data_IF_444428776313
#
_entry.id   IF_444428776313
#
_cell.length_a   1.000
_cell.length_b   1.000
_cell.length_c   1.000
_cell.angle_alpha   90.00
_cell.angle_beta   90.00
_cell.angle_gamma   90.00
#
_symmetry.space_group_name_H-M   'P 1'
#
loop_
_entity.id
_entity.type
_entity.pdbx_description
1 polymer ?
#
# COMPACT_ATOMS: atom_id res chain seq x y z
N UNK A 1 17.02 -41.54 -16.32
CA UNK A 1 18.03 -41.27 -15.24
C UNK A 1 19.05 -41.38 -15.33
N UNK A 2 19.80 -40.46 -14.56
CA UNK A 2 21.65 -39.97 -14.91
C UNK A 2 21.52 -38.40 -15.14
N UNK A 3 21.51 -37.44 -14.45
CA UNK A 3 22.09 -36.12 -14.53
C UNK A 3 23.56 -36.62 -14.71
N UNK A 4 24.48 -35.74 -15.93
CA UNK A 4 25.61 -35.50 -15.78
C UNK A 4 26.18 -34.35 -15.14
N UNK A 5 26.77 -34.69 -13.89
CA UNK A 5 27.42 -33.17 -13.08
C UNK A 5 28.72 -33.14 -13.65
N UNK A 6 28.86 -32.01 -14.34
CA UNK A 6 30.46 -31.49 -14.90
C UNK A 6 30.85 -31.06 -13.54
N UNK A 7 31.90 -31.44 -13.13
CA UNK A 7 32.99 -31.43 -12.38
C UNK A 7 33.70 -30.22 -12.84
N UNK A 8 33.83 -29.01 -12.55
CA UNK A 8 34.19 -28.05 -12.69
C UNK A 8 35.89 -28.12 -11.86
N UNK A 9 36.82 -28.17 -12.25
CA UNK A 9 38.02 -27.88 -11.63
C UNK A 9 38.59 -26.48 -11.55
N UNK A 10 38.47 -26.01 -10.18
CA UNK A 10 38.98 -24.55 -9.64
C UNK A 10 40.57 -25.12 -9.30
N UNK A 11 41.28 -24.45 -9.96
CA UNK A 11 42.46 -24.38 -9.65
C UNK A 11 42.74 -22.96 -9.41
N UNK A 12 43.42 -23.27 -7.86
CA UNK A 12 43.41 -21.80 -7.39
C UNK A 12 44.72 -21.12 -7.59
N UNK A 13 44.48 -19.88 -7.72
CA UNK A 13 46.10 -18.81 -7.64
C UNK A 13 46.49 -19.10 -6.87
N UNK A 14 47.86 -18.67 -7.13
CA UNK A 14 49.19 -18.86 -5.70
C UNK A 14 49.34 -17.51 -5.28
N UNK A 15 49.40 -18.00 -3.73
CA UNK A 15 50.19 -17.14 -2.98
C UNK A 15 49.31 -15.98 -2.26
N UNK A 16 48.62 -15.84 -1.13
CA UNK A 16 48.43 -15.40 0.16
C UNK A 16 49.45 -13.84 0.29
N UNK A 17 48.45 -13.20 0.48
CA UNK A 17 48.46 -12.07 1.36
C UNK A 17 47.81 -12.99 2.82
N UNK A 18 48.19 -12.71 4.23
CA UNK A 18 47.79 -13.84 5.09
C UNK A 18 46.63 -13.65 5.65
N UNK A 19 45.59 -14.16 5.46
CA UNK A 19 43.96 -14.30 6.29
C UNK A 19 44.59 -14.29 7.71
N UNK A 20 44.20 -13.40 8.15
CA UNK A 20 44.12 -12.65 9.53
C UNK A 20 42.48 -12.51 9.70
N UNK A 21 42.10 -13.59 9.60
CA UNK A 21 40.64 -13.42 9.96
C UNK A 21 40.59 -13.33 11.29
N UNK A 22 40.88 -12.02 12.54
CA UNK A 22 40.91 -11.88 14.05
C UNK A 22 39.25 -12.69 14.34
N UNK A 23 39.33 -13.93 15.29
CA UNK A 23 37.63 -13.98 15.55
C UNK A 23 37.03 -12.90 16.22
N UNK A 24 35.72 -12.79 15.10
CA UNK A 24 35.04 -11.79 15.59
C UNK A 24 35.05 -10.79 14.81
N UNK A 25 35.84 -10.57 14.15
CA UNK A 25 35.74 -8.92 13.18
C UNK A 25 36.00 -9.29 11.75
N UNK A 26 35.77 -8.20 10.46
CA UNK A 26 35.80 -7.81 9.06
C UNK A 26 36.72 -6.80 9.02
N UNK A 27 37.11 -6.90 7.72
CA UNK A 27 38.52 -5.26 7.75
C UNK A 27 37.32 -4.93 6.11
N UNK A 28 37.22 -3.71 5.76
CA UNK A 28 36.49 -3.44 4.71
C UNK A 28 37.00 -1.88 4.65
N UNK A 29 37.43 -1.44 3.54
CA UNK A 29 37.60 -0.28 2.85
C UNK A 29 35.90 0.47 2.88
N UNK A 30 36.02 1.88 3.51
CA UNK A 30 34.75 2.82 3.37
C UNK A 30 34.21 2.87 1.70
N UNK A 31 34.97 2.49 0.44
CA UNK A 31 35.19 2.70 -0.71
C UNK A 31 34.05 1.59 -1.21
N UNK A 32 33.92 0.38 -0.19
CA UNK A 32 33.39 -1.04 -0.60
C UNK A 32 31.50 -0.34 -0.44
N UNK A 33 31.60 0.53 0.38
CA UNK A 33 29.91 0.49 0.37
C UNK A 33 29.75 1.54 -0.50
N UNK A 34 30.48 2.19 -1.17
CA UNK A 34 29.86 3.20 -2.10
C UNK A 34 29.76 2.82 -3.43
N UNK A 35 30.45 1.12 -3.57
CA UNK A 35 30.79 0.61 -4.90
C UNK A 35 29.25 -0.35 -4.55
N UNK A 36 29.13 -0.72 -3.42
CA UNK A 36 27.60 -1.35 -3.13
C UNK A 36 26.15 -0.76 -3.09
N UNK A 37 26.73 1.00 -3.26
CA UNK A 37 25.40 2.14 -3.67
C UNK A 37 25.73 2.05 -5.27
N UNK A 38 26.59 2.59 -5.59
CA UNK A 38 26.77 2.42 -7.37
C UNK A 38 25.95 1.47 -7.66
N UNK A 39 26.23 -0.36 -7.26
CA UNK A 39 25.54 -1.20 -8.02
C UNK A 39 23.89 -1.60 -7.21
N UNK A 40 24.20 -0.79 -6.42
CA UNK A 40 21.92 -0.10 -5.81
C UNK A 40 21.85 0.70 -7.24
N UNK A 41 22.21 1.69 -7.74
CA UNK A 41 21.91 2.36 -8.47
C UNK A 41 21.78 2.04 -10.01
N UNK A 42 22.39 1.09 -10.12
CA UNK A 42 22.92 -0.03 -11.50
C UNK A 42 21.66 -0.60 -11.54
N UNK A 43 21.48 -1.70 -10.43
CA UNK A 43 20.30 -2.73 -10.43
C UNK A 43 18.64 -1.75 -10.55
N UNK A 44 18.70 -0.82 -10.02
CA UNK A 44 17.48 0.11 -9.93
C UNK A 44 17.65 0.51 -11.43
N UNK A 45 18.45 1.11 -11.72
CA UNK A 45 18.71 1.57 -13.74
C UNK A 45 17.84 0.61 -14.51
N UNK A 46 18.45 -0.44 -14.19
CA UNK A 46 18.11 -2.08 -14.95
C UNK A 46 16.66 -2.48 -14.68
N UNK A 47 15.97 -1.75 -13.44
CA UNK A 47 14.56 -2.22 -13.42
C UNK A 47 14.39 -3.39 -12.15
N UNK A 48 15.44 -4.46 -11.83
CA UNK A 48 15.76 -5.26 -11.06
C UNK A 48 15.30 -4.89 -9.77
N UNK A 49 15.48 -3.19 -9.66
CA UNK A 49 15.29 -3.05 -7.89
C UNK A 49 13.45 -1.82 -8.03
N UNK A 50 12.70 -1.94 -7.26
CA UNK A 50 11.87 -1.07 -6.99
C UNK A 50 12.09 0.09 -6.23
N UNK A 51 11.80 1.43 -6.43
CA UNK A 51 12.29 3.18 -5.88
C UNK A 51 12.64 2.78 -4.31
N UNK A 52 11.18 2.32 -3.62
CA UNK A 52 11.26 2.30 -2.14
C UNK A 52 12.24 0.99 -1.79
N UNK A 53 12.39 -0.01 -2.37
CA UNK A 53 13.40 -0.70 -1.82
C UNK A 53 15.14 0.10 -2.61
N UNK A 54 15.25 0.53 -3.11
CA UNK A 54 16.45 1.12 -3.26
C UNK A 54 16.56 2.52 -2.51
N UNK A 55 15.70 2.82 -2.40
CA UNK A 55 15.27 3.84 -0.81
C UNK A 55 15.73 3.37 0.36
N UNK A 56 14.91 1.94 0.38
CA UNK A 56 15.28 1.50 2.10
C UNK A 56 16.68 1.22 2.48
N UNK A 57 17.03 0.52 1.20
CA UNK A 57 18.34 0.30 1.45
C UNK A 57 19.68 1.04 1.16
N UNK A 58 20.16 2.25 0.66
CA UNK A 58 20.79 3.07 0.78
C UNK A 58 20.89 3.99 1.60
N UNK A 59 19.47 4.37 2.08
CA UNK A 59 19.30 5.43 4.01
C UNK A 59 19.71 4.05 4.90
N UNK A 60 19.44 3.06 4.88
CA UNK A 60 19.93 1.91 6.08
C UNK A 60 21.74 1.66 5.95
N UNK A 61 22.09 1.67 4.45
CA UNK A 61 23.88 2.13 4.98
C UNK A 61 23.83 3.27 4.98
N UNK A 62 23.70 4.63 4.90
CA UNK A 62 23.98 5.61 4.64
C UNK A 62 24.04 5.76 6.79
N UNK A 63 22.68 5.55 7.10
CA UNK A 63 22.37 5.35 8.50
C UNK A 63 23.67 4.57 9.12
N UNK A 64 23.80 3.81 8.98
CA UNK A 64 24.82 2.54 9.56
C UNK A 64 25.92 3.29 9.14
N UNK A 65 26.52 3.84 8.35
CA UNK A 65 28.11 4.38 8.05
C UNK A 65 28.20 5.88 8.96
N UNK A 66 26.99 6.23 9.18
CA UNK A 66 27.17 7.96 9.55
C UNK A 66 27.59 7.06 11.38
N UNK A 67 26.56 6.45 11.98
CA UNK A 67 26.72 5.90 13.19
C UNK A 67 27.90 4.94 13.33
N UNK A 68 28.64 4.31 12.85
CA UNK A 68 29.38 3.56 12.80
C UNK A 68 30.73 4.30 12.92
N UNK A 69 31.20 5.70 11.84
CA UNK A 69 32.30 6.84 12.33
C UNK A 69 31.47 7.33 13.32
N UNK A 70 30.78 7.81 13.44
CA UNK A 70 30.76 8.38 15.13
C UNK A 70 30.45 7.52 16.25
N UNK A 71 30.53 6.21 16.42
CA UNK A 71 30.41 5.50 17.49
C UNK A 71 32.31 4.94 17.77
N UNK A 72 32.46 4.96 16.62
CA UNK A 72 34.02 4.72 16.84
C UNK A 72 35.21 5.39 16.36
N UNK A 73 34.62 6.97 16.52
CA UNK A 73 35.47 7.56 15.79
C UNK A 73 37.03 8.03 14.86
N UNK A 74 36.50 7.05 14.20
CA UNK A 74 36.97 7.41 12.82
C UNK A 74 37.81 8.26 12.27
N UNK A 75 38.92 8.52 12.16
CA UNK A 75 39.51 10.16 11.76
C UNK A 75 39.19 10.22 10.10
N UNK A 76 39.40 11.67 10.04
CA UNK A 76 39.21 11.96 8.40
C UNK A 76 40.25 11.49 7.25
N UNK A 77 39.82 10.32 6.56
CA UNK A 77 41.15 10.06 6.04
C UNK A 77 41.41 8.52 6.15
N UNK A 78 40.87 7.87 7.25
CA UNK A 78 41.11 6.25 7.23
C UNK A 78 40.34 5.94 6.51
N UNK A 79 41.09 4.88 5.60
CA UNK A 79 40.18 4.20 4.25
C UNK A 79 39.62 2.58 4.91
N UNK A 80 40.55 2.05 5.79
CA UNK A 80 39.82 0.83 6.06
C UNK A 80 39.60 0.66 7.39
N UNK A 81 38.40 -0.10 7.73
CA UNK A 81 37.81 0.13 9.11
C UNK A 81 37.77 -1.89 9.46
N UNK A 82 38.12 -1.77 10.72
CA UNK A 82 37.87 -2.78 11.12
C UNK A 82 36.20 -3.11 11.86
N UNK A 83 35.49 -3.61 11.14
CA UNK A 83 33.93 -4.36 11.94
C UNK A 83 34.00 -5.12 12.60
N UNK A 84 33.49 -4.88 14.44
CA UNK A 84 32.62 -5.77 14.92
C UNK A 84 31.43 -5.95 15.42
N UNK A 85 31.32 -6.87 16.03
CA UNK A 85 29.76 -7.31 16.70
C UNK A 85 29.59 -6.00 17.03
N UNK A 86 30.21 -5.66 18.25
CA UNK A 86 30.12 -4.69 19.08
C UNK A 86 30.24 -3.20 18.41
N UNK A 87 30.81 -2.69 17.72
CA UNK A 87 30.42 -1.40 16.67
C UNK A 87 29.45 -1.29 16.41
N UNK A 88 29.03 -2.65 15.31
CA UNK A 88 26.91 -2.74 14.66
C UNK A 88 26.34 -2.69 16.17
N UNK A 89 26.42 -3.08 17.28
CA UNK A 89 25.67 -3.19 18.63
C UNK A 89 25.50 -1.53 18.83
N UNK A 90 26.20 -0.89 18.49
CA UNK A 90 26.76 0.19 19.31
C UNK A 90 26.22 1.53 18.07
N UNK A 91 27.26 1.29 16.96
CA UNK A 91 26.02 2.22 16.09
C UNK A 91 24.36 2.54 15.97
N UNK A 92 23.99 0.66 15.79
CA UNK A 92 22.22 0.76 16.42
C UNK A 92 21.75 0.72 17.48
N UNK A 93 22.67 1.02 18.55
CA UNK A 93 21.89 1.46 19.81
C UNK A 93 22.18 3.23 19.74
N UNK A 94 23.23 3.93 19.41
CA UNK A 94 22.50 5.16 19.61
C UNK A 94 21.74 5.75 18.16
N UNK A 95 21.99 5.16 17.47
CA UNK A 95 20.66 5.63 16.29
C UNK A 95 19.35 5.16 16.72
N UNK A 96 19.05 4.05 17.53
CA UNK A 96 18.13 3.64 18.34
C UNK A 96 17.40 4.93 19.48
N UNK A 97 18.61 5.03 20.14
CA UNK A 97 18.09 6.48 20.97
C UNK A 97 18.08 7.86 20.55
N UNK A 98 18.95 7.99 19.65
CA UNK A 98 19.04 9.43 19.12
C UNK A 98 18.01 9.55 18.64
N UNK A 99 17.49 8.80 17.25
CA UNK A 99 15.73 8.92 16.20
C UNK A 99 14.67 8.03 16.67
N UNK A 100 14.81 7.02 17.99
CA UNK A 100 13.74 6.73 18.52
C UNK A 100 13.08 6.03 17.01
N UNK A 101 13.60 5.75 16.33
CA UNK A 101 13.08 4.66 14.68
C UNK A 101 11.47 3.80 15.24
N UNK A 102 10.50 3.74 14.83
CA UNK A 102 9.34 2.76 14.49
C UNK A 102 10.23 1.28 14.64
N UNK A 103 9.84 0.28 15.14
CA UNK A 103 10.13 -0.82 15.18
C UNK A 103 10.30 -1.49 13.43
N UNK A 104 9.29 -1.64 12.56
CA UNK A 104 9.61 -1.55 11.52
C UNK A 104 10.81 -1.05 10.48
N UNK A 105 11.44 0.43 10.98
CA UNK A 105 12.13 0.81 10.53
C UNK A 105 13.47 0.36 10.91
N UNK A 106 13.33 0.08 12.23
CA UNK A 106 14.51 -0.31 12.42
C UNK A 106 15.13 -2.06 12.31
N UNK A 107 13.95 -2.77 11.97
CA UNK A 107 13.67 -4.29 11.62
C UNK A 107 14.49 -3.82 9.39
N UNK A 108 13.67 -3.04 8.88
CA UNK A 108 14.06 -2.52 7.44
C UNK A 108 15.95 -2.36 7.51
N UNK A 109 16.13 -1.51 8.43
CA UNK A 109 17.70 -1.07 8.57
C UNK A 109 18.56 -2.17 8.91
N UNK A 110 18.05 -2.94 9.78
CA UNK A 110 18.72 -4.05 10.75
C UNK A 110 19.19 -4.97 9.45
N UNK A 111 18.07 -5.60 8.39
CA UNK A 111 17.84 -6.37 7.55
C UNK A 111 18.69 -5.96 6.41
N UNK A 112 18.88 -4.58 5.88
CA UNK A 112 19.29 -3.86 4.36
C UNK A 112 21.08 -3.98 4.97
N UNK A 113 21.40 -3.48 5.98
CA UNK A 113 22.77 -3.52 6.31
C UNK A 113 22.86 -4.82 6.84
N UNK A 114 22.97 -5.58 7.28
CA UNK A 114 23.22 -6.92 6.84
C UNK A 114 23.33 -7.83 5.47
N UNK A 115 22.22 -7.25 4.76
CA UNK A 115 22.40 -7.78 3.02
C UNK A 115 23.53 -7.08 2.85
N UNK A 116 23.46 -5.91 2.76
CA UNK A 116 24.98 -5.04 2.17
C UNK A 116 26.24 -5.62 2.71
N UNK A 117 26.25 -6.20 4.04
CA UNK A 117 27.92 -6.68 4.50
C UNK A 117 27.93 -7.65 3.78
N UNK A 118 26.64 -8.52 3.78
CA UNK A 118 26.71 -9.88 3.06
C UNK A 118 27.26 -9.95 1.88
N UNK A 119 26.85 -8.91 1.04
CA UNK A 119 27.51 -8.85 -0.48
C UNK A 119 28.73 -8.46 -0.53
N UNK A 120 29.50 -7.58 0.21
CA UNK A 120 30.10 -7.17 0.22
C UNK A 120 31.46 -8.15 0.63
N UNK A 121 31.18 -8.47 1.56
CA UNK A 121 32.15 -9.52 2.17
C UNK A 121 32.04 -10.85 0.78
N UNK A 122 31.01 -11.11 0.73
CA UNK A 122 30.66 -12.30 -0.37
C UNK A 122 31.76 -12.13 -1.30
N UNK A 123 31.15 -10.86 -2.12
CA UNK A 123 31.62 -10.33 -3.35
C UNK A 123 32.91 -10.08 -3.63
N UNK A 124 33.56 -9.49 -2.60
CA UNK A 124 34.80 -9.33 -2.51
C UNK A 124 35.88 -9.37 -1.98
N UNK A 125 35.73 -9.89 -1.01
CA UNK A 125 36.43 -10.62 0.02
C UNK A 125 35.99 -12.54 0.47
N UNK A 126 35.17 -12.74 -0.62
CA UNK A 126 34.98 -14.38 0.04
C UNK A 126 34.83 -15.18 1.24
N UNK A 127 34.32 -13.67 1.93
CA UNK A 127 33.91 -14.28 3.46
C UNK A 127 32.82 -14.43 3.69
N UNK A 128 32.01 -15.37 4.31
CA UNK A 128 30.54 -15.23 4.93
C UNK A 128 30.48 -14.62 5.96
N UNK A 129 29.40 -13.51 5.98
CA UNK A 129 29.38 -12.73 7.14
C UNK A 129 28.83 -13.38 8.30
N UNK A 130 28.05 -14.63 8.59
CA UNK A 130 27.76 -15.58 9.50
C UNK A 130 29.13 -16.72 10.34
N UNK A 131 30.33 -16.19 9.64
CA UNK A 131 31.71 -16.98 10.16
C UNK A 131 32.25 -15.46 11.22
N UNK A 132 32.06 -14.57 10.58
CA UNK A 132 33.03 -13.38 11.28
C UNK A 132 31.68 -12.14 12.21
N UNK A 133 30.87 -12.12 11.92
CA UNK A 133 30.00 -11.29 12.82
C UNK A 133 28.86 -11.86 13.58
N UNK A 134 28.72 -11.96 14.70
CA UNK A 134 27.54 -12.75 15.14
C UNK A 134 26.26 -12.14 14.69
N UNK A 135 25.34 -12.71 14.11
CA UNK A 135 23.94 -12.40 13.47
C UNK A 135 22.93 -12.04 14.67
N UNK A 136 22.87 -11.93 15.47
CA UNK A 136 22.28 -11.42 16.49
C UNK A 136 21.92 -10.09 16.11
N UNK A 137 23.19 -9.39 16.28
CA UNK A 137 23.29 -7.85 15.78
C UNK A 137 22.49 -7.74 14.75
N UNK A 138 21.63 -8.48 14.31
CA UNK A 138 21.09 -7.86 13.07
C UNK A 138 19.34 -8.48 13.68
N UNK A 139 18.72 -9.28 14.48
CA UNK A 139 18.01 -9.04 15.17
C UNK A 139 16.96 -8.16 15.94
N UNK A 140 16.13 -7.26 15.34
CA UNK A 140 15.43 -6.14 16.12
C UNK A 140 14.81 -6.88 17.44
N UNK A 141 14.91 -7.98 17.56
CA UNK A 141 14.33 -8.31 19.14
C UNK A 141 15.35 -8.11 20.28
N UNK A 142 16.50 -8.55 19.77
CA UNK A 142 17.90 -8.12 20.44
C UNK A 142 18.06 -6.68 21.02
N UNK A 143 17.62 -5.72 20.35
CA UNK A 143 17.62 -4.12 20.66
C UNK A 143 16.36 -3.71 21.47
N UNK A 144 15.37 -4.65 21.10
CA UNK A 144 14.37 -4.52 22.41
C UNK A 144 14.02 -4.80 23.31
N UNK A 145 14.60 -6.24 23.37
CA UNK A 145 14.76 -6.80 24.80
C UNK A 145 16.14 -6.49 25.83
N UNK A 146 17.08 -5.55 25.21
CA UNK A 146 18.20 -5.20 26.08
C UNK A 146 17.79 -3.59 26.10
N UNK A 147 16.92 -3.21 25.49
CA UNK A 147 16.54 -1.34 25.72
C UNK A 147 15.43 -1.67 26.48
N UNK A 148 14.32 -2.29 26.91
CA UNK A 148 13.35 -2.90 28.04
C UNK A 148 14.22 -3.76 28.80
N UNK A 149 15.22 -3.45 29.37
CA UNK A 149 15.57 -3.25 30.58
C UNK A 149 15.64 -1.90 31.46
N UNK A 150 16.27 -1.09 30.40
CA UNK A 150 16.10 0.41 30.70
C UNK A 150 15.28 1.41 30.35
N UNK A 151 13.72 0.65 29.52
CA UNK A 151 12.54 1.72 29.28
C UNK A 151 11.31 0.59 30.06
N UNK A 152 11.46 0.73 31.28
CA UNK A 152 9.78 -0.62 31.60
C UNK A 152 9.13 0.65 31.79
N UNK A 153 8.21 0.91 30.72
CA UNK A 153 6.78 1.20 30.68
C UNK A 153 6.45 -0.39 30.84
N UNK A 154 5.40 -0.33 31.92
CA UNK A 154 4.72 -1.39 32.64
C UNK A 154 4.08 -2.43 31.78
N UNK A 155 3.64 -3.23 31.17
CA UNK A 155 3.46 -3.89 30.71
C UNK A 155 1.22 -4.06 30.29
N UNK A 156 1.25 -2.57 31.67
CA UNK A 156 -0.50 -2.39 31.29
C UNK A 156 -0.62 -0.76 30.74
N UNK A 157 0.86 -0.59 30.32
CA UNK A 157 0.91 1.27 29.57
C UNK A 157 1.20 0.18 28.40
N UNK A 158 1.62 -0.06 27.96
CA UNK A 158 2.36 -0.68 26.41
C UNK A 158 1.13 -1.75 26.26
N UNK A 159 0.03 -2.09 26.80
CA UNK A 159 -1.51 -2.44 26.17
C UNK A 159 -1.98 -1.55 26.08
N UNK A 160 -2.27 -0.37 27.13
CA UNK A 160 -2.90 0.65 26.72
C UNK A 160 -2.23 1.03 25.49
N UNK A 161 -1.15 2.05 25.28
CA UNK A 161 -0.57 2.29 24.02
C UNK A 161 -1.35 1.28 22.41
N UNK A 162 -0.92 0.12 22.79
CA UNK A 162 -1.47 -0.80 22.31
C UNK A 162 -2.72 -0.65 21.14
N UNK A 163 -3.72 -0.76 22.21
CA UNK A 163 -5.53 -0.55 22.43
C UNK A 163 -5.53 0.45 21.72
N UNK A 164 -5.52 1.73 22.59
CA UNK A 164 -5.52 2.77 21.77
C UNK A 164 -4.78 2.95 20.76
N UNK A 165 -3.62 2.59 20.28
CA UNK A 165 -3.33 2.75 18.78
C UNK A 165 -4.32 1.67 17.73
N UNK A 166 -4.50 0.32 17.98
CA UNK A 166 -5.23 -0.27 17.70
C UNK A 166 -6.78 0.33 17.24
N UNK A 167 -7.25 0.86 18.44
CA UNK A 167 -8.27 2.21 18.17
C UNK A 167 -8.22 2.71 16.85
N UNK A 168 -7.37 3.43 17.63
CA UNK A 168 -7.00 4.80 16.42
C UNK A 168 -6.82 4.26 14.74
N UNK A 169 -6.24 2.58 14.67
CA UNK A 169 -6.55 2.78 13.31
C UNK A 169 -7.93 2.30 12.70
N UNK A 170 -8.57 2.13 13.63
CA UNK A 170 -10.36 1.63 12.76
C UNK A 170 -10.42 3.21 12.07
N UNK A 171 -10.54 2.94 10.74
CA UNK A 171 -11.50 4.26 10.44
C UNK A 171 -13.02 3.79 10.11
N UNK A 172 -14.06 5.14 10.94
CA UNK A 172 -15.55 5.04 11.37
C UNK A 172 -15.91 5.22 10.23
N UNK A 173 -17.45 4.71 9.56
CA UNK A 173 -18.23 5.11 8.92
C UNK A 173 -18.10 6.64 8.85
N UNK A 174 -18.65 7.54 9.80
CA UNK A 174 -18.47 9.12 9.87
C UNK A 174 -17.48 9.31 9.13
N UNK A 175 -15.91 8.93 9.39
CA UNK A 175 -15.09 9.73 8.79
C UNK A 175 -14.84 9.53 7.34
N UNK A 176 -15.50 8.27 6.82
CA UNK A 176 -15.81 8.22 5.78
C UNK A 176 -16.51 9.50 4.61
N UNK A 177 -17.82 9.31 5.13
CA UNK A 177 -18.60 10.18 5.12
C UNK A 177 -18.25 11.68 5.23
N UNK A 178 -17.70 12.18 6.13
CA UNK A 178 -17.38 13.46 6.28
C UNK A 178 -16.34 13.45 4.99
N UNK A 179 -15.41 12.11 4.61
CA UNK A 179 -14.44 12.98 3.39
C UNK A 179 -15.25 12.93 2.12
N UNK A 180 -16.68 11.97 2.33
CA UNK A 180 -17.65 12.15 1.08
C UNK A 180 -17.98 13.88 0.83
N UNK A 181 -18.29 14.32 1.49
CA UNK A 181 -19.47 15.39 1.96
C UNK A 181 -17.97 16.95 2.10
N UNK A 182 -16.74 16.02 1.84
CA UNK A 182 -15.47 17.20 1.93
C UNK A 182 -14.99 17.66 0.19
N UNK A 183 -15.47 16.13 -0.44
CA UNK A 183 -15.37 15.58 -1.67
C UNK A 183 -16.14 16.47 -2.73
N UNK A 184 -17.47 16.37 -1.82
CA UNK A 184 -18.64 17.01 -2.55
C UNK A 184 -18.58 18.93 -2.71
N UNK A 185 -17.85 19.05 -1.67
CA UNK A 185 -17.33 20.37 -1.53
C UNK A 185 -16.69 20.83 -2.66
N UNK A 186 -15.32 20.06 -2.39
CA UNK A 186 -14.22 20.24 -3.53
C UNK A 186 -14.83 20.03 -5.02
N UNK A 187 -16.12 19.22 -5.67
CA UNK A 187 -16.41 19.23 -6.91
C UNK A 187 -17.01 20.45 -7.14
N UNK A 188 -18.10 21.16 -6.37
CA UNK A 188 -18.85 22.48 -6.37
C UNK A 188 -18.07 23.68 -6.21
N UNK A 189 -17.27 23.41 -5.63
CA UNK A 189 -16.09 25.08 -4.98
C UNK A 189 -15.05 24.69 -6.36
N UNK A 190 -14.50 23.75 -7.12
CA UNK A 190 -13.52 23.32 -8.07
C UNK A 190 -13.62 22.79 -9.23
N UNK A 191 -14.63 22.98 -10.17
CA UNK A 191 -15.03 22.17 -11.21
C UNK A 191 -13.66 21.98 -12.47
N UNK A 192 -13.16 21.37 -12.01
CA UNK A 192 -11.31 20.75 -12.32
C UNK A 192 -11.52 19.40 -12.39
N UNK A 193 -10.98 19.05 -14.30
CA UNK A 193 -10.46 17.48 -14.15
C UNK A 193 -9.35 16.98 -13.35
N UNK A 194 -8.55 17.53 -12.44
CA UNK A 194 -8.08 17.22 -11.38
C UNK A 194 -9.31 16.78 -9.79
N UNK A 195 -10.01 17.35 -9.59
CA UNK A 195 -10.97 17.12 -8.70
C UNK A 195 -11.65 15.78 -9.10
N UNK A 196 -12.29 15.59 -10.73
CA UNK A 196 -12.80 14.42 -11.13
C UNK A 196 -12.04 13.37 -10.97
N UNK A 197 -10.73 13.41 -11.10
CA UNK A 197 -9.77 12.47 -11.42
C UNK A 197 -9.73 11.69 -9.87
N UNK A 198 -9.84 13.12 -8.78
CA UNK A 198 -9.76 12.78 -7.37
C UNK A 198 -11.12 11.89 -7.26
N UNK A 199 -12.30 12.20 -7.35
CA UNK A 199 -13.35 11.70 -7.05
C UNK A 199 -13.87 10.28 -7.61
N UNK A 200 -13.29 10.11 -8.60
CA UNK A 200 -13.41 8.81 -9.47
C UNK A 200 -12.27 7.98 -8.68
N UNK A 201 -10.97 8.23 -8.91
CA UNK A 201 -10.23 7.50 -7.59
C UNK A 201 -10.59 7.03 -6.26
N UNK A 202 -11.47 8.09 -5.32
CA UNK A 202 -12.02 8.09 -4.32
C UNK A 202 -13.33 6.37 -4.31
N UNK A 203 -14.07 6.56 -5.62
CA UNK A 203 -15.05 5.58 -5.61
C UNK A 203 -14.65 4.52 -6.03
N UNK A 204 -13.20 4.37 -6.86
CA UNK A 204 -12.43 2.77 -7.16
C UNK A 204 -11.88 2.56 -6.44
N UNK A 205 -11.34 3.24 -5.07
CA UNK A 205 -10.85 2.70 -3.69
C UNK A 205 -11.86 2.20 -3.11
N UNK A 206 -12.92 2.68 -2.87
CA UNK A 206 -14.16 2.27 -1.80
C UNK A 206 -14.60 1.01 -2.90
N UNK A 207 -14.96 1.15 -3.53
CA UNK A 207 -15.84 -0.40 -4.45
C UNK A 207 -14.77 -1.11 -4.83
N UNK A 208 -13.32 -0.96 -4.20
CA UNK A 208 -12.31 -2.28 -4.75
C UNK A 208 -11.29 -2.68 -3.57
N UNK A 209 -11.42 -1.46 -2.80
CA UNK A 209 -10.39 -1.71 -1.46
C UNK A 209 -8.38 -1.45 -2.47
N UNK A 210 -8.76 -1.13 -3.60
CA UNK A 210 -7.29 -1.09 -4.87
C UNK A 210 -6.66 0.27 -3.75
N UNK A 211 -5.32 -0.48 -4.24
CA UNK A 211 -4.27 0.19 -3.67
C UNK A 211 -3.59 1.54 -4.39
N UNK A 212 -3.16 2.82 -4.25
CA UNK A 212 -2.85 3.64 -4.80
C UNK A 212 -2.28 3.00 -5.92
N UNK A 213 -1.06 2.92 -5.92
CA UNK A 213 -0.19 2.03 -7.30
C UNK A 213 -1.13 1.15 -7.82
N UNK A 214 -2.37 0.34 -7.84
CA UNK A 214 -3.13 -0.38 -8.43
C UNK A 214 -3.50 0.51 -9.34
N UNK A 215 -4.40 1.87 -8.60
CA UNK A 215 -5.56 3.11 -9.15
C UNK A 215 -4.62 3.64 -10.12
N UNK A 216 -3.16 3.84 -10.02
CA UNK A 216 -2.21 4.98 -10.94
C UNK A 216 -1.95 4.03 -12.23
N UNK A 217 -1.89 2.88 -12.28
CA UNK A 217 -1.93 2.24 -13.45
C UNK A 217 -2.82 1.18 -13.83
N UNK A 218 -4.42 2.24 -13.67
CA UNK A 218 -5.37 1.76 -14.44
C UNK A 218 -4.91 2.30 -15.86
N UNK A 219 -5.52 1.76 -17.07
CA UNK A 219 -5.89 2.14 -18.33
C UNK A 219 -7.44 1.59 -18.97
N UNK A 220 -8.24 1.96 -19.91
CA UNK A 220 -9.12 1.11 -20.59
C UNK A 220 -8.33 -0.22 -21.07
N UNK A 221 -7.60 0.62 -21.67
CA UNK A 221 -6.84 -0.76 -22.88
C UNK A 221 -4.89 -0.70 -22.89
N UNK A 222 -4.79 -1.77 -23.21
CA UNK A 222 -3.49 -1.51 -23.13
C UNK A 222 -2.86 -2.25 -24.94
N UNK A 223 -2.35 -2.15 -25.80
CA UNK A 223 -1.65 -2.63 -26.54
C UNK A 223 -0.40 -3.39 -26.74
N UNK A 224 -0.75 -4.62 -26.89
CA UNK A 224 0.28 -5.61 -27.25
C UNK A 224 0.41 -6.35 -28.97
N UNK A 225 1.98 -5.99 -28.97
CA UNK A 225 1.90 -6.76 -30.85
C UNK A 225 0.80 -6.59 -31.32
N UNK A 226 0.52 -4.97 -31.16
CA UNK A 226 -0.58 -4.71 -32.24
C UNK A 226 -1.84 -5.18 -32.21
N UNK A 227 -2.59 -5.85 -30.80
CA UNK A 227 -3.80 -6.46 -30.42
C UNK A 227 -3.68 -5.52 -28.93
N UNK A 228 -5.16 -4.92 -28.90
CA UNK A 228 -6.20 -4.53 -27.93
C UNK A 228 -6.64 -5.10 -27.47
N UNK A 229 -6.20 -5.30 -26.17
CA UNK A 229 -6.22 -5.67 -24.93
C UNK A 229 -7.22 -5.15 -24.16
N UNK A 230 -8.39 -5.19 -23.00
CA UNK A 230 -9.23 -4.28 -22.51
C UNK A 230 -8.62 -4.66 -20.68
N UNK A 231 -7.75 -3.60 -20.53
CA UNK A 231 -7.65 -3.75 -19.02
C UNK A 231 -8.76 -3.65 -17.86
N UNK A 232 -9.56 -2.68 -18.32
CA UNK A 232 -10.78 -2.59 -17.72
C UNK A 232 -12.00 -3.32 -18.85
N UNK A 233 -12.68 -3.95 -18.37
CA UNK A 233 -13.81 -4.40 -19.11
C UNK A 233 -15.01 -4.26 -18.51
N UNK A 234 -15.76 -3.61 -19.07
CA UNK A 234 -16.94 -2.91 -18.73
C UNK A 234 -18.32 -3.39 -19.03
N UNK A 235 -17.61 -4.25 -20.16
CA UNK A 235 -18.36 -5.44 -20.74
C UNK A 235 -18.57 -7.07 -19.57
N UNK A 236 -18.02 -7.26 -18.88
CA UNK A 236 -17.50 -8.19 -18.04
C UNK A 236 -18.03 -7.76 -16.80
N UNK A 237 -17.89 -6.44 -16.41
CA UNK A 237 -17.58 -5.56 -15.61
C UNK A 237 -16.27 -6.42 -14.21
N UNK A 238 -15.44 -6.07 -14.89
CA UNK A 238 -14.02 -6.25 -14.51
C UNK A 238 -13.09 -5.48 -14.84
N UNK A 239 -11.90 -5.32 -13.40
CA UNK A 239 -10.60 -4.63 -13.52
C UNK A 239 -9.73 -5.68 -13.87
N UNK A 240 -8.74 -5.65 -14.12
CA UNK A 240 -7.38 -6.63 -14.10
C UNK A 240 -6.04 -5.65 -13.53
N UNK A 241 -5.78 -5.58 -11.92
CA UNK A 241 -5.39 -4.83 -11.17
C UNK A 241 -3.65 -5.62 -11.47
N UNK A 242 -2.66 -4.47 -11.85
CA UNK A 242 -1.26 -5.25 -11.51
C UNK A 242 -0.98 -5.00 -10.32
N UNK A 243 -0.49 -6.48 -9.85
CA UNK A 243 -0.12 -6.46 -7.94
C UNK A 243 1.18 -6.84 -8.47
N UNK A 244 2.30 -5.97 -8.27
CA UNK A 244 3.78 -6.08 -8.08
C UNK A 244 3.95 -6.73 -7.29
N UNK A 245 3.30 -6.73 -5.95
CA UNK A 245 3.64 -7.58 -5.21
C UNK A 245 3.48 -9.01 -4.64
N UNK A 246 2.76 -9.46 -5.29
CA UNK A 246 2.46 -11.07 -5.97
C UNK A 246 3.86 -11.90 -6.47
N UNK A 247 4.96 -11.33 -6.73
CA UNK A 247 6.50 -11.63 -7.56
C UNK A 247 6.93 -13.55 -6.92
N UNK A 248 6.09 -14.03 -7.49
CA UNK A 248 6.83 -15.27 -8.11
C UNK A 248 6.54 -15.90 -9.98
N UNK A 249 6.20 -14.77 -10.31
CA UNK A 249 5.88 -14.84 -11.93
C UNK A 249 5.19 -13.42 -12.48
N UNK A 250 6.12 -13.21 -13.39
CA UNK A 250 5.75 -11.90 -14.21
C UNK A 250 3.84 -12.29 -15.12
N UNK A 251 3.80 -13.33 -15.08
CA UNK A 251 2.60 -13.31 -15.80
C UNK A 251 1.32 -13.67 -15.08
N UNK A 252 1.90 -13.53 -13.66
CA UNK A 252 1.01 -13.43 -12.68
C UNK A 252 0.69 -12.73 -11.88
N UNK A 253 1.27 -11.63 -12.41
CA UNK A 253 0.94 -10.24 -11.75
C UNK A 253 -0.26 -9.63 -11.59
N UNK A 254 -1.38 -10.13 -12.13
CA UNK A 254 -2.80 -9.23 -12.31
C UNK A 254 -3.61 -9.81 -11.54
N UNK A 255 -4.57 -9.28 -11.17
CA UNK A 255 -5.50 -9.99 -10.58
C UNK A 255 -7.03 -9.17 -10.83
N UNK A 256 -7.86 -10.57 -11.94
CA UNK A 256 -9.27 -9.97 -12.41
C UNK A 256 -10.25 -9.47 -11.05
N UNK A 257 -10.77 -8.54 -10.68
CA UNK A 257 -11.52 -7.94 -9.89
C UNK A 257 -12.86 -7.62 -10.80
N UNK A 258 -14.19 -8.36 -10.29
CA UNK A 258 -15.45 -8.00 -10.71
C UNK A 258 -15.59 -6.51 -9.82
N UNK A 259 -16.32 -5.87 -10.29
CA UNK A 259 -16.51 -4.08 -9.86
C UNK A 259 -18.22 -4.08 -10.36
N UNK A 260 -18.37 -3.56 -8.50
CA UNK A 260 -19.86 -2.84 -8.75
C UNK A 260 -20.54 -2.41 -9.92
N UNK A 261 -22.19 -2.25 -10.42
CA UNK A 261 -22.56 -1.65 -11.50
C UNK A 261 -22.70 -0.39 -11.26
N UNK A 262 -22.50 0.25 -9.89
CA UNK A 262 -22.23 1.79 -10.39
C UNK A 262 -21.19 2.30 -10.42
N UNK A 263 -19.84 1.64 -10.10
CA UNK A 263 -18.62 1.91 -10.56
C UNK A 263 -18.20 1.63 -12.23
N UNK A 264 -18.93 0.65 -12.86
CA UNK A 264 -19.36 0.10 -14.11
C UNK A 264 -19.46 1.63 -14.91
N UNK A 265 -20.91 2.33 -14.47
CA UNK A 265 -21.39 3.28 -15.32
C UNK A 265 -20.69 4.67 -15.13
N UNK A 266 -19.89 4.99 -13.52
CA UNK A 266 -18.85 6.13 -13.45
C UNK A 266 -17.89 6.10 -14.37
N UNK A 267 -16.96 4.33 -14.86
CA UNK A 267 -16.46 4.53 -15.69
C UNK A 267 -16.91 4.58 -16.95
N UNK A 268 -18.12 4.41 -17.41
CA UNK A 268 -18.38 4.90 -18.83
C UNK A 268 -18.85 6.15 -18.89
N UNK A 269 -19.40 6.82 -18.33
CA UNK A 269 -19.10 8.18 -17.74
C UNK A 269 -17.97 8.99 -18.13
N UNK A 270 -16.92 8.90 -17.23
CA UNK A 270 -16.09 9.48 -17.68
C UNK A 270 -14.93 8.99 -18.75
N UNK A 271 -14.85 7.56 -19.23
CA UNK A 271 -14.30 7.46 -20.42
C UNK A 271 -14.62 8.20 -21.60
N UNK A 272 -16.16 8.45 -21.93
CA UNK A 272 -16.60 9.28 -22.92
C UNK A 272 -16.47 10.86 -22.52
N UNK A 273 -16.20 11.37 -21.31
CA UNK A 273 -15.94 12.70 -21.11
C UNK A 273 -14.42 13.23 -20.88
N UNK A 274 -13.24 12.33 -20.28
CA UNK A 274 -12.34 12.46 -20.37
C UNK A 274 -10.98 11.96 -21.03
N UNK A 275 -11.47 11.13 -21.70
CA UNK A 275 -10.63 9.90 -22.52
C UNK A 275 -10.72 9.74 -23.68
N UNK A 276 -10.70 10.48 -24.79
CA UNK A 276 -10.49 10.01 -26.37
C UNK A 276 -9.90 8.94 -26.73
N UNK A 277 -8.38 8.77 -25.74
CA UNK A 277 -7.59 7.83 -26.02
C UNK A 277 -7.70 6.59 -24.90
N UNK A 278 -8.28 5.45 -25.34
CA UNK A 278 -8.30 4.42 -23.89
C UNK A 278 -7.26 3.75 -23.46
N UNK A 279 -6.15 3.82 -24.44
CA UNK A 279 -4.66 3.72 -24.18
C UNK A 279 -3.84 4.18 -22.77
N UNK A 280 -4.40 5.50 -23.03
CA UNK A 280 -3.86 6.57 -21.89
C UNK A 280 -3.77 5.78 -20.80
N UNK A 281 -3.55 5.71 -19.60
CA UNK A 281 -3.40 6.21 -18.03
C UNK A 281 -4.82 6.62 -17.69
N UNK A 282 -5.75 6.51 -17.06
CA UNK A 282 -6.74 6.95 -16.39
C UNK A 282 -6.65 7.94 -15.58
N UNK A 283 -5.77 8.33 -15.02
CA UNK A 283 -5.72 9.94 -14.17
C UNK A 283 -4.13 10.29 -14.60
N UNK A 284 -3.52 9.74 -15.65
CA UNK A 284 -2.29 10.12 -16.80
C UNK A 284 -0.97 10.15 -15.28
N UNK A 285 -0.12 10.87 -15.15
CA UNK A 285 1.29 10.59 -14.34
C UNK A 285 1.01 11.49 -13.15
N UNK A 286 -0.10 11.82 -12.11
CA UNK A 286 -0.26 12.17 -11.00
C UNK A 286 -0.12 10.75 -9.77
N UNK A 287 0.72 10.85 -9.00
CA UNK A 287 0.75 10.25 -8.02
C UNK A 287 -0.68 9.90 -7.04
N UNK A 288 -1.61 8.85 -7.52
CA UNK A 288 -2.55 9.46 -6.69
C UNK A 288 -2.80 9.97 -5.07
N UNK A 289 -1.69 8.99 -4.16
CA UNK A 289 -1.56 9.31 -2.78
C UNK A 289 -0.79 10.67 -2.50
N UNK A 290 -0.82 11.17 -3.30
CA UNK A 290 -0.01 12.69 -3.75
C UNK A 290 -1.53 13.93 -3.95
N UNK A 291 -2.27 13.55 -4.75
CA UNK A 291 -3.25 13.52 -4.94
C UNK A 291 -4.42 13.56 -3.93
N UNK A 292 -4.64 12.58 -3.15
CA UNK A 292 -5.33 12.33 -2.29
C UNK A 292 -4.83 13.50 -0.72
N UNK A 293 -3.56 13.09 -1.02
CA UNK A 293 -3.01 14.55 0.49
C UNK A 293 -3.09 15.64 -0.10
N UNK A 294 -2.49 16.19 -0.98
CA UNK A 294 -3.43 17.31 -1.43
C UNK A 294 -4.85 18.35 -1.50
N UNK A 295 -5.63 17.42 -1.54
CA UNK A 295 -6.89 17.56 -1.81
C UNK A 295 -7.77 17.59 -0.76
N UNK A 296 -7.59 16.47 0.03
CA UNK A 296 -8.26 16.19 1.48
C UNK A 296 -7.30 16.75 2.49
N UNK A 297 -6.40 17.34 2.62
CA UNK A 297 -5.82 18.47 3.46
C UNK A 297 -6.53 19.34 3.10
N UNK A 298 -7.39 20.68 4.19
CA UNK A 298 -8.10 21.34 3.89
C UNK A 298 -6.61 22.85 3.37
N UNK A 299 -6.51 23.27 4.09
CA UNK A 299 -5.36 23.90 4.14
C UNK A 299 -4.51 23.79 2.80
N UNK A 300 -4.35 22.42 2.15
CA UNK A 300 -3.54 22.40 0.90
C UNK A 300 -4.74 22.42 -0.36
N UNK A 301 -5.98 22.12 -0.48
CA UNK A 301 -7.10 22.45 -0.93
C UNK A 301 -7.10 23.87 -1.53
N UNK A 302 -7.47 24.42 -0.24
CA UNK A 302 -7.49 25.60 -0.59
C UNK A 302 -6.89 26.48 0.41
N UNK A 303 -5.82 27.30 -0.52
CA UNK A 303 -4.52 27.92 -0.22
C UNK A 303 -4.59 29.63 0.56
N UNK A 304 -6.75 30.25 0.27
CA UNK A 304 -6.52 31.18 0.92
C UNK A 304 -7.01 30.95 1.95
N UNK A 305 -6.60 31.57 3.48
CA UNK A 305 -6.75 31.67 4.58
C UNK A 305 -8.36 31.34 4.96
N UNK A 306 -9.19 32.97 4.33
CA UNK A 306 -9.87 33.42 4.57
C UNK A 306 -11.33 32.61 3.86
N UNK A 307 -11.10 32.01 2.64
CA UNK A 307 -11.81 31.28 2.32
C UNK A 307 -11.59 29.76 2.84
N UNK A 308 -10.69 29.20 3.42
CA UNK A 308 -10.51 28.08 4.49
C UNK A 308 -11.52 28.18 6.02
N UNK A 309 -11.17 29.30 6.44
CA UNK A 309 -11.86 30.26 7.63
C UNK A 309 -13.58 29.74 7.50
N UNK A 310 -13.95 30.87 6.15
CA UNK A 310 -15.27 30.79 6.07
C UNK A 310 -15.65 29.46 5.84
N UNK A 311 -14.76 28.05 4.95
CA UNK A 311 -15.82 26.82 5.22
C UNK A 311 -15.62 26.47 6.42
N UNK A 312 -14.89 26.58 7.37
CA UNK A 312 -14.77 25.72 8.67
C UNK A 312 -16.09 26.39 9.74
N UNK A 313 -16.12 27.52 9.39
CA UNK A 313 -17.30 28.22 9.99
C UNK A 313 -18.83 27.55 9.27
N UNK A 314 -18.95 27.50 8.19
CA UNK A 314 -20.12 27.12 7.34
C UNK A 314 -20.40 25.43 7.76
N UNK A 315 -19.35 25.67 8.17
CA UNK A 315 -19.14 23.46 7.84
C UNK A 315 -18.81 22.98 9.28
N UNK A 316 -19.64 23.14 10.46
CA UNK A 316 -19.41 22.77 11.91
C UNK A 316 -18.55 21.27 12.10
N UNK A 317 -18.86 20.07 11.43
CA UNK A 317 -18.53 18.79 11.22
C UNK A 317 -16.93 19.14 11.32
N UNK A 318 -16.46 20.17 9.60
CA UNK A 318 -14.99 19.91 9.47
C UNK A 318 -14.42 20.42 10.71
N UNK A 319 -14.64 21.11 11.80
CA UNK A 319 -14.31 21.56 12.82
C UNK A 319 -13.51 20.36 13.66
N UNK A 320 -13.55 19.10 13.45
CA UNK A 320 -13.00 17.29 13.85
C UNK A 320 -11.57 17.59 13.41
N UNK A 321 -11.68 18.10 12.35
CA UNK A 321 -10.35 17.98 11.57
C UNK A 321 -9.34 19.33 11.47
N UNK A 322 -8.28 19.40 11.81
CA UNK A 322 -7.51 20.34 11.91
C UNK A 322 -7.01 20.88 10.26
N UNK A 323 -7.13 21.75 9.82
CA UNK A 323 -6.45 22.20 8.42
C UNK A 323 -5.36 21.59 7.57
N UNK A 324 -4.11 21.26 8.40
CA UNK A 324 -3.13 20.72 8.30
C UNK A 324 -2.72 19.49 8.16
N UNK A 325 -4.18 18.90 8.33
CA UNK A 325 -4.23 17.19 8.36
C UNK A 325 -5.05 17.07 7.23
N UNK A 326 -4.69 15.97 6.66
CA UNK A 326 -5.79 14.91 5.54
C UNK A 326 -7.00 14.68 6.50
N UNK A 327 -8.50 14.84 6.14
CA UNK A 327 -9.47 14.42 6.32
C UNK A 327 -9.28 12.37 6.58
N UNK A 328 -9.16 12.43 4.96
CA UNK A 328 -8.78 10.86 5.07
C UNK A 328 -7.68 10.85 3.77
N UNK A 329 -6.29 9.24 4.20
CA UNK A 329 -5.90 9.50 3.20
C UNK A 329 -6.16 8.21 2.31
N UNK A 330 -5.62 7.87 1.41
CA UNK A 330 -5.91 6.59 0.23
C UNK A 330 -5.86 5.35 1.47
N UNK A 331 -4.49 4.98 1.41
CA UNK A 331 -4.64 3.92 2.97
C UNK A 331 -5.34 3.98 3.87
N UNK A 332 -5.96 4.68 4.29
CA UNK A 332 -7.27 4.45 5.22
C UNK A 332 -8.40 4.30 4.58
N UNK A 333 -8.73 4.75 3.40
CA UNK A 333 -10.12 4.21 3.00
C UNK A 333 -9.69 2.91 2.60
N UNK A 334 -8.69 2.37 2.37
CA UNK A 334 -8.28 0.74 1.84
C UNK A 334 -8.36 0.27 3.28
N UNK A 335 -8.00 0.51 4.12
CA UNK A 335 -8.27 -0.07 5.82
C UNK A 335 -9.66 -0.26 6.27
N UNK A 336 -10.63 0.80 6.06
CA UNK A 336 -11.68 1.23 5.93
C UNK A 336 -12.58 -0.30 5.37
N UNK A 337 -11.76 -0.36 4.12
CA UNK A 337 -12.61 -1.21 3.24
C UNK A 337 -12.57 -2.58 3.67
N UNK A 338 -11.06 -3.04 4.07
CA UNK A 338 -10.88 -4.04 4.48
C UNK A 338 -11.67 -4.60 6.16
N UNK A 339 -11.78 -4.24 6.91
CA UNK A 339 -12.40 -3.96 7.74
C UNK A 339 -14.00 -4.12 7.49
N UNK A 340 -14.55 -3.18 6.89
CA UNK A 340 -15.65 -3.48 6.12
C UNK A 340 -16.34 -4.82 5.54
N UNK A 341 -15.39 -4.97 4.72
CA UNK A 341 -15.60 -6.62 3.88
C UNK A 341 -15.31 -7.71 5.14
N UNK A 342 -14.33 -7.45 6.30
CA UNK A 342 -14.71 -8.51 6.82
C UNK A 342 -15.71 -8.63 7.90
N UNK A 343 -16.40 -7.63 8.42
CA UNK A 343 -17.42 -7.84 8.94
C UNK A 343 -18.99 -8.04 8.16
N UNK A 344 -19.02 -7.44 7.09
CA UNK A 344 -19.91 -7.79 6.25
C UNK A 344 -19.94 -9.29 5.73
N UNK A 345 -18.68 -9.85 5.83
CA UNK A 345 -18.81 -11.37 5.07
C UNK A 345 -19.26 -12.25 6.13
N UNK A 346 -19.56 -11.74 7.69
CA UNK A 346 -19.44 -12.49 8.90
C UNK A 346 -21.22 -12.39 8.70
N UNK A 347 -21.70 -10.90 8.30
CA UNK A 347 -23.09 -10.71 8.42
C UNK A 347 -23.86 -11.96 7.21
N UNK A 348 -23.21 -12.26 6.38
CA UNK A 348 -23.78 -12.25 4.70
C UNK A 348 -23.56 -14.10 5.29
N UNK A 349 -22.76 -14.70 5.78
CA UNK A 349 -22.63 -16.08 6.53
C UNK A 349 -23.69 -16.42 7.07
N UNK A 350 -24.06 -15.55 7.88
CA UNK A 350 -25.12 -15.77 9.16
C UNK A 350 -26.58 -15.31 8.41
N UNK A 351 -27.14 -15.05 7.20
CA UNK A 351 -27.45 -15.14 6.63
C UNK A 351 -27.74 -16.62 5.64
N UNK A 352 -27.16 -17.46 5.74
CA UNK A 352 -26.70 -18.66 4.97
C UNK A 352 -26.26 -18.13 3.41
N UNK A 353 -25.97 -16.94 3.22
CA UNK A 353 -25.18 -16.69 1.88
C UNK A 353 -23.76 -17.42 1.49
N UNK A 354 -22.70 -17.93 2.28
CA UNK A 354 -21.78 -19.07 1.92
C UNK A 354 -22.55 -20.02 1.51
N UNK A 355 -23.12 -20.95 2.55
CA UNK A 355 -24.16 -22.16 2.18
C UNK A 355 -25.17 -21.88 0.63
N UNK A 356 -25.42 -20.42 0.41
CA UNK A 356 -26.46 -20.73 -1.08
C UNK A 356 -25.68 -20.50 -2.49
N UNK A 357 -24.31 -19.43 -2.27
CA UNK A 357 -23.26 -19.69 -3.24
C UNK A 357 -22.28 -20.42 -3.66
N UNK A 358 -21.59 -20.72 -2.49
CA UNK A 358 -20.34 -21.65 -2.26
C UNK A 358 -20.56 -23.07 -1.67
N UNK A 359 -21.37 -23.42 -1.48
CA UNK A 359 -22.27 -24.80 -0.81
C UNK A 359 -22.25 -25.12 0.64
N UNK A 360 -22.13 -25.84 1.32
CA UNK A 360 -22.68 -26.00 2.88
C UNK A 360 -21.15 -26.37 3.71
N UNK A 361 -21.22 -25.50 5.17
CA UNK A 361 -20.50 -25.43 6.04
C UNK A 361 -19.23 -24.77 5.96
N UNK A 362 -18.21 -25.53 6.40
CA UNK A 362 -17.14 -24.68 6.63
C UNK A 362 -16.59 -23.98 5.20
N UNK A 363 -17.09 -25.17 4.14
CA UNK A 363 -16.40 -24.81 3.09
C UNK A 363 -16.93 -23.23 2.38
N UNK A 364 -18.02 -23.14 2.43
CA UNK A 364 -18.37 -21.75 1.75
C UNK A 364 -18.16 -20.67 2.58
N UNK A 365 -17.90 -21.00 3.88
CA UNK A 365 -17.05 -19.80 4.66
C UNK A 365 -15.96 -19.30 4.47
N UNK A 366 -14.95 -20.77 3.96
CA UNK A 366 -13.51 -20.69 3.65
C UNK A 366 -13.40 -19.71 2.10
N UNK A 367 -14.23 -20.13 1.10
CA UNK A 367 -14.34 -19.39 -0.01
C UNK A 367 -15.24 -18.11 -0.56
N UNK A 368 -15.66 -17.66 0.43
CA UNK A 368 -16.13 -16.30 0.97
C UNK A 368 -14.79 -15.64 1.72
N UNK A 369 -14.08 -16.14 2.66
CA UNK A 369 -12.62 -15.62 2.91
C UNK A 369 -11.44 -15.51 2.31
N UNK A 370 -11.44 -16.64 1.40
CA UNK A 370 -10.78 -16.70 -0.24
C UNK A 370 -10.49 -15.37 -0.69
N UNK A 371 -12.06 -15.24 -1.15
CA UNK A 371 -12.30 -14.26 -2.03
C UNK A 371 -12.49 -12.70 -1.07
N UNK A 372 -12.27 -12.65 -0.24
CA UNK A 372 -12.11 -11.22 0.45
C UNK A 372 -10.66 -11.10 0.50
N UNK A 373 -10.02 -11.95 0.46
CA UNK A 373 -8.44 -11.88 0.20
C UNK A 373 -7.87 -11.60 -1.09
N UNK A 374 -8.85 -12.80 -2.33
CA UNK A 374 -8.48 -12.37 -3.64
C UNK A 374 -8.89 -10.90 -3.87
N UNK A 375 -10.00 -10.25 -3.37
CA UNK A 375 -10.54 -8.49 -3.64
C UNK A 375 -9.75 -7.82 -3.26
N UNK A 376 -8.52 -8.10 -2.41
CA UNK A 376 -7.58 -7.10 -1.38
C UNK A 376 -6.10 -7.56 -2.08
N UNK A 377 -6.36 -8.93 -2.88
CA UNK A 377 -4.77 -9.10 -3.28
C UNK A 377 -3.62 -9.07 -2.04
N UNK A 378 -3.66 -10.29 -1.43
CA UNK A 378 -3.36 -10.84 -0.22
C UNK A 378 -2.90 -12.18 -1.04
N UNK A 379 -1.80 -12.88 -0.83
CA UNK A 379 -0.94 -13.73 -1.33
C UNK A 379 -1.66 -15.38 -0.59
N UNK A 380 -1.91 -14.89 0.66
CA UNK A 380 -2.71 -15.63 1.60
C UNK A 380 -4.24 -16.33 1.23
N UNK A 381 -4.62 -17.43 0.82
CA UNK A 381 -5.31 -18.06 0.75
C UNK A 381 -5.92 -17.89 -0.99
N UNK A 382 -5.30 -17.13 -1.89
CA UNK A 382 -5.51 -17.00 -3.31
C UNK A 382 -4.84 -18.30 -4.07
N UNK A 383 -5.65 -19.51 -4.73
CA UNK A 383 -5.20 -20.62 -5.58
C UNK A 383 -5.32 -19.70 -6.73
N UNK A 384 -4.20 -20.26 -7.89
CA UNK A 384 -4.04 -19.86 -8.82
C UNK A 384 -5.16 -20.70 -9.61
N UNK A 385 -5.40 -21.79 -9.30
CA UNK A 385 -6.35 -22.60 -10.03
C UNK A 385 -7.82 -21.98 -9.64
N UNK A 386 -8.29 -20.91 -8.99
CA UNK A 386 -9.45 -20.14 -8.54
C UNK A 386 -9.47 -19.27 -9.11
N UNK A 387 -8.13 -18.58 -9.65
CA UNK A 387 -8.08 -17.55 -10.72
C UNK A 387 -9.04 -17.80 -12.04
N UNK A 388 -8.19 -18.99 -12.69
CA UNK A 388 -8.59 -19.88 -14.09
C UNK A 388 -9.64 -19.76 -13.98
N UNK A 389 -10.20 -20.47 -12.69
CA UNK A 389 -11.88 -21.52 -13.20
C UNK A 389 -12.94 -20.12 -12.79
N UNK A 390 -12.32 -18.75 -11.97
CA UNK A 390 -13.32 -17.91 -11.80
C UNK A 390 -13.24 -16.54 -13.05
N UNK A 391 -12.64 -17.14 -14.09
CA UNK A 391 -12.51 -16.06 -15.35
C UNK A 391 -13.33 -16.82 -16.34
N UNK A 392 -13.04 -18.27 -16.76
CA UNK A 392 -13.50 -19.01 -17.59
C UNK A 392 -14.97 -19.79 -17.16
N UNK A 393 -14.73 -20.36 -15.64
CA UNK A 393 -16.44 -21.11 -15.87
C UNK A 393 -17.65 -19.90 -15.60
N UNK A 394 -18.57 -19.58 -16.83
CA UNK A 394 -19.85 -18.61 -16.49
C UNK A 394 -20.34 -19.24 -15.43
N UNK A 395 -20.46 -20.12 -14.42
CA UNK A 395 -21.15 -20.49 -13.10
C UNK A 395 -20.35 -19.67 -11.85
N UNK A 396 -19.00 -19.85 -12.02
CA UNK A 396 -18.11 -19.33 -10.80
C UNK A 396 -18.43 -17.36 -11.58
N UNK A 397 -18.44 -16.71 -12.34
CA UNK A 397 -18.66 -15.33 -12.52
C UNK A 397 -19.68 -15.03 -12.37
N UNK A 398 -20.68 -15.95 -12.66
CA UNK A 398 -22.48 -15.20 -12.28
C UNK A 398 -21.76 -15.58 -10.72
N UNK A 399 -21.75 -16.77 -9.81
CA UNK A 399 -21.57 -16.21 -8.10
C UNK A 399 -20.83 -15.13 -7.91
N UNK A 400 -19.36 -15.19 -8.44
CA UNK A 400 -18.81 -14.24 -7.95
C UNK A 400 -19.12 -12.57 -8.01
N UNK A 401 -19.43 -12.37 -9.21
CA UNK A 401 -20.27 -10.96 -9.90
C UNK A 401 -21.64 -10.66 -8.58
N UNK A 402 -22.65 -11.97 -8.24
CA UNK A 402 -23.48 -11.78 -7.19
C UNK A 402 -23.15 -11.59 -6.41
N UNK A 403 -21.92 -11.89 -5.62
CA UNK A 403 -21.41 -11.90 -4.21
C UNK A 403 -20.80 -10.15 -3.74
N UNK A 404 -19.99 -10.06 -4.44
CA UNK A 404 -19.54 -8.77 -5.17
C UNK A 404 -20.39 -7.77 -5.15
N UNK A 405 -21.88 -7.82 -5.59
CA UNK A 405 -22.44 -6.92 -5.86
C UNK A 405 -23.54 -6.91 -4.09
N UNK A 406 -23.19 -7.94 -3.54
CA UNK A 406 -24.10 -8.22 -1.57
C UNK A 406 -23.17 -7.54 -0.88
N UNK A 407 -21.53 -7.50 -1.08
CA UNK A 407 -20.40 -7.01 -0.51
C UNK A 407 -20.61 -5.53 -0.14
N UNK A 408 -20.72 -4.78 -2.11
CA UNK A 408 -20.73 -3.32 -2.01
C UNK A 408 -22.36 -2.24 -1.89
N UNK A 409 -23.13 -3.01 -2.15
CA UNK A 409 -24.23 -2.44 -2.29
C UNK A 409 -24.53 -2.53 -0.67
N UNK A 410 -24.57 -2.89 0.55
CA UNK A 410 -24.20 -2.94 1.83
C UNK A 410 -23.28 -1.78 2.15
N UNK A 411 -22.32 -1.28 1.24
CA UNK A 411 -21.37 -0.16 2.02
C UNK A 411 -21.79 0.91 1.03
N UNK A 412 -22.67 0.97 0.10
CA UNK A 412 -23.09 1.78 -0.22
C UNK A 412 -24.62 2.32 0.41
N UNK A 413 -24.90 1.44 0.60
CA UNK A 413 -26.48 1.87 1.79
C UNK A 413 -26.03 2.49 3.00
N UNK A 414 -24.63 2.04 3.67
CA UNK A 414 -23.59 2.71 4.75
C UNK A 414 -23.48 3.95 4.84
N UNK A 415 -22.70 4.35 3.38
CA UNK A 415 -22.40 5.53 3.14
C UNK A 415 -23.49 6.64 2.70
N UNK A 416 -24.85 6.29 2.20
CA UNK A 416 -25.67 7.12 1.52
C UNK A 416 -26.16 7.99 3.39
N UNK A 417 -26.47 9.22 3.03
CA UNK A 417 -26.63 9.84 1.44
C UNK A 417 -25.09 10.07 0.95
N UNK A 418 -24.35 10.89 1.39
CA UNK A 418 -22.98 11.00 1.13
C UNK A 418 -22.33 10.24 0.00
N UNK A 419 -22.58 8.97 -0.10
CA UNK A 419 -22.14 8.34 -1.49
C UNK A 419 -22.81 8.97 -2.45
N UNK A 420 -24.38 9.42 -2.50
CA UNK A 420 -24.75 9.51 -3.34
C UNK A 420 -24.36 10.87 -4.05
N UNK A 421 -24.00 11.91 -3.54
CA UNK A 421 -23.71 13.56 -3.56
C UNK A 421 -22.38 13.23 -4.46
N UNK A 422 -21.07 12.29 -4.38
CA UNK A 422 -20.76 12.30 -5.36
C UNK A 422 -20.32 11.20 -6.43
N UNK A 423 -21.23 11.06 -6.44
CA UNK A 423 -22.08 10.26 -8.00
C UNK A 423 -21.93 11.45 -9.27
N UNK A 424 -21.43 11.08 -10.44
CA UNK A 424 -21.50 11.46 -11.80
C UNK A 424 -23.18 11.98 -11.41
N UNK A 425 -23.39 13.20 -12.09
CA UNK A 425 -24.75 13.74 -12.51
C UNK A 425 -25.54 12.79 -13.37
N UNK A 426 -25.18 12.04 -14.12
CA UNK A 426 -25.56 10.73 -15.04
C UNK A 426 -25.89 9.82 -14.49
N UNK A 427 -24.92 9.32 -13.43
CA UNK A 427 -24.99 8.08 -12.78
C UNK A 427 -26.05 8.15 -11.45
N UNK A 428 -26.16 9.42 -11.03
CA UNK A 428 -26.87 9.76 -9.88
C UNK A 428 -28.79 9.45 -10.44
N UNK A 429 -28.49 10.38 -11.55
CA UNK A 429 -29.90 10.45 -12.09
C UNK A 429 -30.49 8.74 -12.15
N UNK A 430 -29.43 7.60 -13.42
CA UNK A 430 -29.86 6.87 -13.60
C UNK A 430 -30.21 5.71 -12.15
N UNK A 431 -29.40 6.13 -11.17
CA UNK A 431 -29.40 4.99 -10.44
C UNK A 431 -30.50 5.50 -9.32
N UNK A 432 -30.78 7.12 -8.97
CA UNK A 432 -31.76 7.77 -8.15
C UNK A 432 -32.72 8.37 -8.22
N UNK A 433 -32.85 7.95 -9.87
CA UNK A 433 -33.62 8.92 -10.79
C UNK A 433 -35.02 9.77 -9.98
N UNK A 434 -35.19 10.99 -10.56
CA UNK A 434 -36.27 11.75 -10.32
C UNK A 434 -37.50 12.07 -8.28
N UNK A 435 -36.66 11.52 -7.55
CA UNK A 435 -37.35 11.50 -6.17
C UNK A 435 -36.06 12.74 -5.81
N UNK A 436 -35.52 13.22 -6.07
CA UNK A 436 -34.48 13.97 -5.29
C UNK A 436 -35.00 15.91 -5.65
N UNK A 437 -35.43 15.93 -6.66
CA UNK A 437 -35.88 17.35 -7.14
C UNK A 437 -36.86 17.92 -6.12
N UNK A 438 -37.59 16.79 -5.61
CA UNK A 438 -39.16 16.80 -4.52
C UNK A 438 -38.56 17.30 -3.48
N UNK A 439 -37.63 17.08 -2.66
CA UNK A 439 -37.50 16.85 -1.29
C UNK A 439 -36.27 18.19 -1.34
N UNK A 440 -34.97 18.58 -2.38
CA UNK A 440 -34.60 19.37 -2.50
C UNK A 440 -35.27 21.07 -2.74
N UNK A 441 -36.57 20.98 -3.52
CA UNK A 441 -37.50 21.82 -3.15
C UNK A 441 -38.60 22.16 -1.98
N UNK A 442 -38.53 20.88 -1.18
CA UNK A 442 -39.28 20.95 0.22
C UNK A 442 -38.85 21.18 0.95
N UNK A 443 -37.59 21.11 1.10
CA UNK A 443 -36.32 21.83 2.16
C UNK A 443 -35.81 23.68 1.95
N UNK A 444 -36.09 23.86 0.93
CA UNK A 444 -36.11 25.24 0.37
C UNK A 444 -37.11 25.76 1.06
N UNK A 445 -38.88 25.50 0.57
CA UNK A 445 -39.83 25.67 1.32
C UNK A 445 -40.12 25.92 2.72
N UNK A 446 -39.49 25.36 3.59
CA UNK A 446 -39.41 25.13 5.19
C UNK A 446 -38.29 25.86 5.27
N UNK A 447 -37.63 26.61 5.02
CA UNK A 447 -36.18 27.65 5.32
C UNK A 447 -36.89 29.28 5.12
N UNK A 448 -37.94 29.44 4.56
CA UNK A 448 -38.84 30.73 4.09
C UNK A 448 -39.85 30.86 4.73
N UNK A 449 -40.24 30.12 6.00
CA UNK A 449 -41.30 30.58 6.62
C UNK A 449 -40.86 30.03 8.24
N UNK A 450 -40.31 30.73 9.17
CA UNK A 450 -40.44 31.01 9.83
C UNK A 450 -39.62 32.62 10.72
#
# INVERSE_FOLDING_TARGET
MGTVRRKVFYTPPAQTAAITTDNGSVILKLSDFDEYKEELVRMRNEGQMTVGKFQNRSTAVNVFLEYLIKTKGIEPGTNEIKITTKDIYNAFTIFIHERRPAVHTLRTYLYSTKKALEHILLSKYNILLSRTIGLEVFNPEFYVSQLSKSTFQTKGRQLKEYQLNERNKVISDERVKDALKWLEILIHTKKTRTVENLRLATIIALLTGARGSEINDLQFQVIVDGETINQIDLNRGIIYFHRKKLKEDATKSFTPVFIHPVLIEELKAYRRKYLPDPTKPLFGYYEIDKLFYNYYTPAKAFRSKEKLETLYQNNKWLQKYPPQKPIIGLRQIRKYVDSYLQARMFELADKGVGSSLFGKGLYGLDNMRRYKNYLLGRAEGVDFMHYISTTEDPRYVARYKRFTNMLFDGLIDRLMPEFGHVLSPEVASKLYGKSSETQAATQKSKVTSY
#
